data_IF_823584017739
#
_entry.id   IF_823584017739
#
_cell.length_a   1.000
_cell.length_b   1.000
_cell.length_c   1.000
_cell.angle_alpha   90.00
_cell.angle_beta   90.00
_cell.angle_gamma   90.00
#
_symmetry.space_group_name_H-M   'P 1'
#
loop_
_entity.id
_entity.type
_entity.pdbx_description
1 polymer ?
#
# COMPACT_ATOMS: atom_id res chain seq x y z
N UNK A 1 3.34 -7.41 -10.51
CA UNK A 1 3.58 -7.39 -9.78
C UNK A 1 4.03 -5.75 -9.47
N UNK A 2 2.83 -5.51 -8.52
CA UNK A 2 3.56 -4.02 -8.18
C UNK A 2 3.67 -4.06 -6.21
N UNK A 3 5.12 -3.45 -6.26
CA UNK A 3 6.00 -3.44 -5.13
C UNK A 3 5.45 -2.31 -4.90
N UNK A 4 4.85 -1.54 -3.48
CA UNK A 4 4.74 -0.22 -3.30
C UNK A 4 5.20 0.08 -2.09
N UNK A 5 5.74 1.60 -2.06
CA UNK A 5 6.11 1.67 -0.77
C UNK A 5 5.90 3.35 -0.21
N UNK A 6 5.24 3.61 0.89
CA UNK A 6 5.06 4.36 1.10
C UNK A 6 5.95 5.95 1.85
N UNK A 7 5.88 6.54 1.08
CA UNK A 7 6.89 7.62 1.75
C UNK A 7 6.09 8.75 3.13
N UNK A 8 6.28 9.01 4.09
CA UNK A 8 5.30 9.42 5.03
C UNK A 8 4.34 8.83 5.96
N UNK A 9 4.39 8.32 6.79
CA UNK A 9 3.63 7.95 8.35
C UNK A 9 2.80 8.97 8.76
N UNK A 10 1.98 9.86 8.49
CA UNK A 10 1.23 10.59 9.08
C UNK A 10 -0.67 10.07 8.95
N UNK A 11 -1.34 10.92 8.92
CA UNK A 11 -2.72 10.45 9.12
C UNK A 11 -3.18 9.84 7.41
N UNK A 12 -2.46 10.79 6.49
CA UNK A 12 -3.01 9.94 4.76
C UNK A 12 -2.03 8.98 4.88
N UNK A 13 -0.47 8.53 5.30
CA UNK A 13 0.13 7.97 5.14
C UNK A 13 -0.43 6.07 5.77
N UNK A 14 -0.88 6.60 6.48
CA UNK A 14 -1.68 5.56 7.64
C UNK A 14 -2.29 4.33 7.11
N UNK A 15 -3.64 5.82 6.92
CA UNK A 15 -4.90 5.66 6.25
C UNK A 15 -4.66 4.90 4.69
N UNK A 16 -3.61 5.21 3.70
CA UNK A 16 -3.16 4.50 2.79
C UNK A 16 -2.80 2.87 2.99
N UNK A 17 -2.32 2.76 4.08
CA UNK A 17 -1.40 1.73 4.35
C UNK A 17 -2.42 0.65 4.71
N UNK A 18 -3.49 1.04 5.58
CA UNK A 18 -4.49 0.39 5.97
C UNK A 18 -5.48 0.03 4.62
N UNK A 19 -6.04 0.78 3.82
CA UNK A 19 -6.10 0.36 2.36
C UNK A 19 -5.91 -0.44 2.05
N UNK A 20 -4.20 -0.33 1.46
CA UNK A 20 -3.84 -1.08 0.31
C UNK A 20 -3.68 -2.51 1.30
N UNK A 21 -3.82 -2.72 2.39
CA UNK A 21 -3.76 -4.22 3.45
C UNK A 21 -4.88 -5.07 3.53
N UNK A 22 -6.01 -3.91 3.37
CA UNK A 22 -7.26 -4.86 3.34
C UNK A 22 -7.81 -4.99 2.19
N UNK A 23 -7.68 -4.34 1.84
CA UNK A 23 -8.12 -4.47 0.09
C UNK A 23 -7.07 -4.87 -1.16
N UNK A 24 -6.27 -5.43 -0.39
CA UNK A 24 -5.05 -5.59 -1.57
C UNK A 24 -5.35 -6.61 -2.62
N UNK A 25 -6.61 -7.82 -2.26
CA UNK A 25 -6.64 -8.79 -3.20
C UNK A 25 -7.71 -8.49 -4.13
N UNK A 26 -8.60 -7.44 -3.89
CA UNK A 26 -9.27 -6.14 -4.42
C UNK A 26 -9.04 -5.79 -5.74
N UNK A 27 -8.06 -5.32 -5.08
CA UNK A 27 -7.39 -4.09 -5.77
C UNK A 27 -6.19 -4.92 -7.10
N UNK A 28 -5.74 -6.14 -6.60
CA UNK A 28 -4.70 -7.22 -7.13
C UNK A 28 -5.91 -7.62 -8.24
N UNK A 29 -7.05 -8.05 -8.58
CA UNK A 29 -8.07 -8.53 -9.44
C UNK A 29 -8.46 -7.48 -9.59
N UNK A 30 -8.46 -6.43 -9.54
CA UNK A 30 -8.75 -5.50 -10.31
C UNK A 30 -7.99 -5.23 -11.77
N UNK A 31 -6.70 -5.40 -11.44
CA UNK A 31 -5.14 -5.17 -12.62
C UNK A 31 -4.95 -6.43 -13.07
N UNK A 32 -5.32 -7.80 -12.33
CA UNK A 32 -4.90 -9.12 -12.79
C UNK A 32 -3.35 -8.68 -12.27
N UNK A 33 -3.12 -8.76 -11.61
CA UNK A 33 -1.54 -8.54 -10.76
C UNK A 33 -1.56 -8.23 -9.01
N UNK A 34 -0.12 -9.46 -8.90
CA UNK A 34 -0.72 -9.17 -7.58
C UNK A 34 0.02 -7.87 -6.75
N UNK A 35 -0.81 -7.17 -6.30
CA UNK A 35 -0.44 -5.94 -4.98
C UNK A 35 0.46 -6.06 -3.94
N UNK A 36 1.57 -5.66 -3.56
CA UNK A 36 2.31 -5.91 -2.07
C UNK A 36 2.44 -4.62 -1.54
N UNK A 37 2.25 -3.94 -1.01
CA UNK A 37 3.34 -2.72 -0.06
C UNK A 37 4.44 -3.46 0.54
N UNK A 38 5.10 -2.89 0.70
CA UNK A 38 6.41 -3.85 0.72
C UNK A 38 7.25 -2.95 1.59
N UNK A 39 7.19 -1.54 1.80
CA UNK A 39 7.56 -0.77 2.60
C UNK A 39 6.71 0.34 3.44
N UNK A 40 7.05 0.96 4.12
CA UNK A 40 6.92 2.11 4.85
C UNK A 40 7.83 3.08 5.94
N UNK A 41 8.30 4.31 5.06
CA UNK A 41 9.60 5.42 5.51
C UNK A 41 8.97 6.56 6.05
N UNK A 42 9.24 6.50 7.34
CA UNK A 42 9.25 7.73 7.36
C UNK A 42 10.66 8.96 7.64
N UNK A 43 10.05 10.06 6.82
CA UNK A 43 11.67 10.84 6.68
C UNK A 43 11.54 12.22 8.07
N UNK A 44 11.91 11.37 9.15
CA UNK A 44 12.24 12.44 9.86
C UNK A 44 13.46 12.76 9.75
#
# INVERSE_FOLDING_TARGET
MFQIAIIGCGVVGSGVADILLEKQEEIGKRFNEEVRLTKIVDIK
#
